data_IF_237427814469
#
_entry.id   IF_237427814469
#
_cell.length_a   1.000
_cell.length_b   1.000
_cell.length_c   1.000
_cell.angle_alpha   90.00
_cell.angle_beta   90.00
_cell.angle_gamma   90.00
#
_symmetry.space_group_name_H-M   'P 1'
#
loop_
_entity.id
_entity.type
_entity.pdbx_description
1 polymer ?
#
# COMPACT_ATOMS: atom_id res chain seq x y z
N UNK A 1 -26.20 21.18 -0.72
CA UNK A 1 -26.80 19.66 -0.97
C UNK A 1 -26.63 19.28 -0.14
N UNK A 2 -27.20 18.67 0.85
CA UNK A 2 -27.03 17.50 1.78
C UNK A 2 -26.66 16.09 1.39
N UNK A 3 -25.31 16.04 1.98
CA UNK A 3 -24.66 14.69 0.96
C UNK A 3 -25.70 13.93 1.48
N UNK A 4 -26.11 12.97 0.29
CA UNK A 4 -26.32 11.67 1.03
C UNK A 4 -25.05 10.10 0.96
N UNK A 5 -25.62 9.51 2.00
CA UNK A 5 -24.76 8.19 2.36
C UNK A 5 -24.84 7.39 0.76
N UNK A 6 -23.94 6.28 0.71
CA UNK A 6 -23.62 5.74 -0.63
C UNK A 6 -24.33 4.53 -1.18
N UNK A 7 -25.01 3.85 0.17
CA UNK A 7 -26.12 2.88 -0.07
C UNK A 7 -25.15 1.86 -0.20
N UNK A 8 -23.88 1.73 0.65
CA UNK A 8 -23.53 0.60 0.30
C UNK A 8 -23.60 -0.33 1.63
N UNK A 9 -24.36 0.07 2.61
CA UNK A 9 -24.53 -0.82 3.74
C UNK A 9 -24.01 -1.69 4.84
N UNK A 10 -22.30 -1.27 4.44
CA UNK A 10 -21.19 -1.62 5.12
C UNK A 10 -21.27 -1.57 6.60
N UNK A 11 -21.95 -1.32 7.40
CA UNK A 11 -22.17 -1.51 8.55
C UNK A 11 -20.49 -0.39 9.33
N UNK A 12 -19.44 0.35 8.58
CA UNK A 12 -18.50 0.94 9.09
C UNK A 12 -19.11 2.29 9.68
N UNK A 13 -20.39 2.56 9.73
CA UNK A 13 -20.38 3.88 10.33
C UNK A 13 -21.14 3.60 11.88
N UNK A 14 -21.50 2.31 12.46
CA UNK A 14 -22.15 1.53 12.87
C UNK A 14 -23.45 1.39 12.81
N UNK A 15 -24.13 1.75 11.94
CA UNK A 15 -25.66 1.60 11.47
C UNK A 15 -25.87 0.79 10.78
N UNK A 16 -26.79 -0.26 10.93
CA UNK A 16 -27.19 -1.55 10.23
C UNK A 16 -27.76 -1.20 8.25
N UNK A 17 -27.52 -0.38 8.18
CA UNK A 17 -27.83 0.29 6.62
C UNK A 17 -27.47 1.85 6.13
N UNK A 18 -27.49 2.41 5.33
CA UNK A 18 -27.35 3.75 5.07
C UNK A 18 -28.56 4.71 5.15
N UNK A 19 -29.64 4.05 4.84
CA UNK A 19 -30.78 4.31 5.29
C UNK A 19 -31.27 4.72 6.37
N UNK A 20 -31.12 3.60 7.92
CA UNK A 20 -30.88 3.83 8.71
C UNK A 20 -29.81 4.95 9.23
N UNK A 21 -28.52 5.10 9.15
CA UNK A 21 -27.53 5.70 9.26
C UNK A 21 -28.09 7.15 8.61
N UNK A 22 -28.19 7.67 7.49
CA UNK A 22 -29.20 8.89 7.40
C UNK A 22 -30.09 9.11 8.21
N UNK A 23 -31.15 8.58 8.55
CA UNK A 23 -32.15 8.92 9.51
C UNK A 23 -31.43 9.28 11.00
N UNK A 24 -30.72 8.67 11.54
CA UNK A 24 -29.73 9.05 12.63
C UNK A 24 -29.29 10.53 12.40
N UNK A 25 -28.61 10.45 11.50
CA UNK A 25 -27.46 11.68 11.34
C UNK A 25 -28.69 12.71 11.37
N UNK A 26 -29.86 12.78 10.65
CA UNK A 26 -30.80 13.71 10.17
C UNK A 26 -31.84 13.56 12.12
N UNK A 27 -31.65 12.97 12.85
CA UNK A 27 -31.77 13.10 14.24
C UNK A 27 -30.76 13.27 15.11
N UNK A 28 -29.77 14.23 14.79
CA UNK A 28 -28.87 14.77 15.41
C UNK A 28 -27.82 13.50 15.87
N UNK A 29 -28.30 12.09 16.05
CA UNK A 29 -27.31 11.49 17.07
C UNK A 29 -26.06 11.15 16.33
N UNK A 30 -26.06 11.14 14.83
CA UNK A 30 -24.52 11.03 14.09
C UNK A 30 -24.46 12.49 13.23
N UNK A 31 -22.59 11.87 12.61
CA UNK A 31 -22.64 13.11 11.64
C UNK A 31 -22.22 12.39 10.34
N UNK A 32 -22.32 12.82 9.57
CA UNK A 32 -22.43 12.47 8.04
C UNK A 32 -20.83 12.32 7.59
N UNK A 33 -19.89 13.06 7.87
CA UNK A 33 -18.47 12.71 8.40
C UNK A 33 -18.05 11.30 9.17
N UNK A 34 -19.03 10.45 9.64
CA UNK A 34 -18.96 9.45 10.52
C UNK A 34 -19.34 8.37 9.21
N UNK A 35 -19.81 8.69 7.85
CA UNK A 35 -19.18 7.60 6.81
C UNK A 35 -18.25 7.37 6.29
N UNK A 36 -17.80 6.63 6.21
CA UNK A 36 -16.24 6.04 5.57
C UNK A 36 -15.75 6.94 4.34
N UNK A 37 -17.03 7.31 3.27
CA UNK A 37 -17.34 7.53 1.94
C UNK A 37 -17.70 8.90 1.97
N UNK A 38 -18.08 9.84 2.78
CA UNK A 38 -17.96 11.02 2.92
C UNK A 38 -16.79 11.96 1.77
N UNK A 39 -16.54 12.42 1.08
CA UNK A 39 -15.45 12.99 0.36
C UNK A 39 -15.95 14.65 0.58
N UNK A 40 -14.70 14.99 1.51
CA UNK A 40 -15.00 16.29 1.02
C UNK A 40 -13.80 17.22 0.54
N UNK A 41 -13.71 18.18 0.10
CA UNK A 41 -12.55 18.61 -1.09
C UNK A 41 -11.45 18.69 -0.53
N UNK A 42 -10.41 18.16 -1.39
CA UNK A 42 -8.96 17.81 -0.77
C UNK A 42 -8.02 18.87 -0.74
N UNK A 43 -7.69 19.24 0.49
CA UNK A 43 -6.73 20.16 0.72
C UNK A 43 -5.57 19.38 1.35
N UNK A 44 -4.11 18.88 1.17
CA UNK A 44 -3.21 18.48 2.32
C UNK A 44 -1.90 18.38 1.32
N UNK A 45 -1.06 19.25 2.25
CA UNK A 45 0.30 19.23 1.78
C UNK A 45 0.78 17.37 2.53
N UNK A 46 1.74 16.72 2.17
CA UNK A 46 2.03 15.36 2.45
C UNK A 46 2.12 15.73 4.09
N UNK A 47 0.72 15.07 4.78
CA UNK A 47 0.91 14.68 6.10
C UNK A 47 1.93 13.72 6.22
N UNK A 48 2.82 14.33 7.11
CA UNK A 48 3.82 13.20 7.55
C UNK A 48 3.38 12.26 8.34
N UNK A 49 3.44 11.22 8.08
CA UNK A 49 2.84 9.75 8.71
C UNK A 49 3.79 10.27 10.21
N UNK A 50 3.05 10.25 11.03
CA UNK A 50 3.79 9.75 12.67
C UNK A 50 3.79 8.64 12.89
N UNK A 51 5.42 8.36 12.76
CA UNK A 51 5.99 6.98 13.13
C UNK A 51 6.53 6.57 14.68
N UNK A 52 5.39 6.39 15.23
CA UNK A 52 5.37 5.82 16.92
C UNK A 52 6.79 5.13 17.04
N UNK A 53 6.98 4.32 16.36
CA UNK A 53 8.12 3.11 16.61
C UNK A 53 7.66 2.02 16.98
N UNK A 54 5.76 1.54 16.76
CA UNK A 54 5.50 0.82 16.63
C UNK A 54 4.23 0.44 15.79
N UNK A 55 4.13 -0.62 15.13
CA UNK A 55 2.69 -0.79 14.40
C UNK A 55 1.43 -0.86 15.49
N UNK A 56 0.35 -1.19 14.12
CA UNK A 56 -0.99 -0.88 14.74
C UNK A 56 -1.82 -2.31 16.00
N UNK A 57 -0.64 -3.47 15.98
CA UNK A 57 -0.58 -4.20 16.77
C UNK A 57 0.13 -4.20 18.24
N UNK A 58 1.03 -3.15 17.90
CA UNK A 58 2.11 -2.99 19.10
C UNK A 58 3.29 -3.63 19.04
N UNK A 59 3.61 -4.10 17.72
CA UNK A 59 5.06 -4.54 17.79
C UNK A 59 5.87 -3.32 17.00
N UNK A 60 7.21 -3.16 18.03
CA UNK A 60 8.26 -2.38 17.35
C UNK A 60 9.00 -2.77 16.18
N UNK A 61 9.05 -1.65 15.41
CA UNK A 61 9.80 -2.15 13.85
C UNK A 61 11.05 -1.11 13.89
N UNK A 62 12.37 -1.66 13.13
CA UNK A 62 13.81 -1.70 13.23
C UNK A 62 13.65 -0.54 12.93
N UNK A 63 12.99 0.34 11.56
CA UNK A 63 13.02 1.23 10.61
C UNK A 63 11.67 1.33 9.80
N UNK A 64 11.34 2.68 9.19
CA UNK A 64 10.54 2.98 7.73
C UNK A 64 11.28 2.46 6.37
N UNK A 65 10.49 1.99 5.67
CA UNK A 65 10.94 1.88 4.28
C UNK A 65 10.41 3.23 3.87
N UNK A 66 10.90 4.61 2.98
CA UNK A 66 10.35 5.53 2.18
C UNK A 66 10.71 5.25 0.78
N UNK A 67 9.95 5.99 0.11
CA UNK A 67 10.51 6.35 -1.56
C UNK A 67 11.86 6.38 -1.45
N UNK A 68 12.42 5.93 -2.60
CA UNK A 68 13.55 6.52 -3.30
C UNK A 68 13.48 8.22 -3.72
N UNK A 69 14.48 9.06 -4.16
CA UNK A 69 14.33 10.64 -4.70
C UNK A 69 13.30 10.32 -5.87
N UNK A 70 12.50 11.32 -5.85
CA UNK A 70 11.55 11.53 -6.99
C UNK A 70 10.63 10.43 -7.14
N UNK A 71 10.43 9.99 -6.22
CA UNK A 71 9.22 8.87 -6.45
C UNK A 71 8.25 8.49 -5.51
N UNK A 72 7.32 8.17 -5.91
CA UNK A 72 6.10 8.36 -5.06
C UNK A 72 5.89 7.62 -3.91
N UNK A 73 6.37 6.37 -3.79
CA UNK A 73 6.45 5.20 -2.51
C UNK A 73 7.87 4.19 -2.87
N UNK A 74 8.04 3.61 -1.88
CA UNK A 74 9.45 2.32 -2.01
C UNK A 74 8.76 1.33 -3.25
N UNK A 75 9.63 0.84 -4.11
CA UNK A 75 9.27 0.02 -5.04
C UNK A 75 8.92 -1.20 -4.51
N UNK A 76 7.82 -2.13 -5.10
CA UNK A 76 7.44 -3.35 -4.84
C UNK A 76 7.90 -3.80 -5.94
N UNK A 77 8.68 -5.24 -5.46
CA UNK A 77 8.75 -6.00 -6.75
C UNK A 77 7.38 -7.19 -6.60
N UNK A 78 6.86 -7.82 -7.38
CA UNK A 78 5.89 -8.63 -7.31
C UNK A 78 5.79 -9.70 -8.48
N UNK A 79 5.38 -10.77 -8.40
CA UNK A 79 5.45 -11.64 -9.53
C UNK A 79 3.22 -11.78 -9.50
N UNK A 80 2.75 -11.99 -10.61
CA UNK A 80 1.36 -12.80 -10.55
C UNK A 80 1.40 -14.34 -10.18
N UNK A 81 0.56 -15.37 -9.34
CA UNK A 81 0.68 -16.24 -9.64
C UNK A 81 0.43 -17.35 -11.16
N UNK A 82 0.46 -16.78 -12.26
CA UNK A 82 0.67 -16.69 -13.59
C UNK A 82 1.61 -15.67 -14.20
N UNK A 83 2.83 -16.11 -13.78
CA UNK A 83 3.72 -15.20 -14.80
C UNK A 83 3.17 -14.63 -16.27
N UNK A 84 2.34 -15.75 -17.31
CA UNK A 84 2.25 -15.79 -18.11
C UNK A 84 1.57 -14.56 -18.29
N UNK A 85 0.67 -14.19 -17.82
CA UNK A 85 -0.42 -12.93 -17.82
C UNK A 85 0.38 -11.54 -17.55
N UNK A 86 0.93 -11.49 -17.53
CA UNK A 86 2.44 -10.19 -18.32
C UNK A 86 2.19 -10.19 -19.85
N UNK A 87 3.07 -10.82 -20.14
CA UNK A 87 3.02 -11.05 -22.15
C UNK A 87 1.34 -11.13 -22.76
N UNK A 88 0.47 -11.80 -22.05
CA UNK A 88 -0.84 -12.27 -22.26
C UNK A 88 -1.48 -11.07 -22.17
N UNK A 89 -1.61 -10.22 -21.31
CA UNK A 89 -2.34 -8.78 -21.30
C UNK A 89 -1.65 -8.08 -21.45
N UNK A 90 -0.57 -7.89 -22.03
CA UNK A 90 0.49 -6.69 -22.28
C UNK A 90 0.37 -5.95 -21.29
N UNK A 91 1.19 -5.93 -20.33
CA UNK A 91 1.50 -4.72 -18.85
C UNK A 91 2.11 -4.56 -19.51
N UNK A 92 2.32 -3.32 -19.55
CA UNK A 92 2.65 -2.47 -19.54
C UNK A 92 3.53 -1.01 -18.92
N UNK A 93 4.60 -0.30 -18.62
CA UNK A 93 4.92 1.05 -18.00
C UNK A 93 3.80 1.81 -17.79
N UNK A 94 3.49 2.26 -16.47
CA UNK A 94 2.23 3.48 -16.50
C UNK A 94 0.78 2.94 -15.54
N UNK A 95 0.71 1.58 -16.49
CA UNK A 95 -0.46 0.90 -16.44
C UNK A 95 -0.66 0.38 -14.87
N UNK A 96 -1.65 0.31 -14.01
CA UNK A 96 -1.70 -0.45 -12.83
C UNK A 96 -2.06 -1.95 -12.99
N UNK A 97 -1.60 -2.57 -11.98
CA UNK A 97 -2.09 -3.83 -11.51
C UNK A 97 -2.47 -4.08 -9.97
N UNK A 98 -3.65 -4.41 -9.90
CA UNK A 98 -4.30 -4.72 -8.75
C UNK A 98 -3.86 -5.93 -8.01
N UNK A 99 -4.28 -6.47 -6.82
CA UNK A 99 -4.73 -7.86 -6.40
C UNK A 99 -4.27 -7.61 -4.80
N UNK A 100 -4.28 -8.95 -3.92
CA UNK A 100 -3.62 -9.49 -2.93
C UNK A 100 -2.53 -9.87 -2.71
N UNK A 101 -1.68 -9.68 -2.28
CA UNK A 101 -0.18 -9.75 -2.28
C UNK A 101 -0.40 -10.88 -1.07
N UNK A 102 -0.95 -12.11 -1.58
CA UNK A 102 -0.98 -13.47 -0.88
C UNK A 102 0.13 -14.42 -0.15
N UNK A 103 1.43 -13.91 -0.82
CA UNK A 103 2.43 -14.12 0.01
C UNK A 103 2.87 -14.11 1.30
N UNK A 104 2.70 -12.51 1.39
CA UNK A 104 3.21 -12.25 2.81
C UNK A 104 1.36 -12.12 4.02
N UNK A 105 0.58 -12.27 2.76
CA UNK A 105 -0.67 -12.19 3.75
C UNK A 105 -1.30 -10.84 3.88
N UNK A 106 -1.41 -10.03 3.52
CA UNK A 106 -2.36 -8.65 3.52
C UNK A 106 -3.29 -8.77 3.31
N UNK A 107 -4.47 -8.02 4.09
CA UNK A 107 -5.61 -8.63 3.97
C UNK A 107 -6.03 -7.49 2.85
N UNK A 108 -5.35 -6.37 2.68
CA UNK A 108 -5.57 -5.46 1.89
C UNK A 108 -5.20 -5.62 0.55
N UNK A 109 -6.24 -5.31 -0.56
CA UNK A 109 -6.16 -5.12 -1.86
C UNK A 109 -5.56 -3.72 -2.50
N UNK A 110 -4.42 -4.60 -2.84
CA UNK A 110 -3.57 -3.27 -3.34
C UNK A 110 -3.71 -2.89 -4.99
N UNK A 111 -3.19 -1.22 -4.93
CA UNK A 111 -3.09 -0.89 -6.39
C UNK A 111 -1.87 -0.54 -6.71
N UNK A 112 -0.99 -1.25 -7.55
CA UNK A 112 0.53 -0.72 -7.61
C UNK A 112 0.57 -0.58 -9.06
N UNK A 113 1.34 0.48 -9.64
CA UNK A 113 1.70 1.24 -11.04
C UNK A 113 2.55 0.59 -10.98
N UNK A 114 2.65 0.15 -12.71
CA UNK A 114 3.90 -0.54 -13.01
C UNK A 114 5.06 0.33 -13.56
N UNK A 115 6.27 -0.10 -13.16
CA UNK A 115 7.33 0.86 -13.58
C UNK A 115 8.05 -0.25 -14.72
N UNK A 116 8.37 -1.43 -14.68
CA UNK A 116 8.82 -2.39 -15.15
C UNK A 116 8.41 -3.37 -15.54
N UNK A 117 8.13 -4.31 -16.72
CA UNK A 117 7.58 -5.83 -16.43
C UNK A 117 9.28 -6.84 -17.06
N UNK A 118 9.84 -7.45 -16.16
CA UNK A 118 10.65 -8.28 -17.14
C UNK A 118 10.29 -9.22 -17.60
N UNK A 119 10.67 -9.34 -18.48
CA UNK A 119 10.29 -10.29 -19.69
C UNK A 119 10.39 -12.29 -19.42
N UNK A 120 11.88 -12.22 -18.82
CA UNK A 120 11.97 -13.63 -18.38
C UNK A 120 11.53 -13.87 -17.53
N UNK A 121 11.14 -13.57 -16.47
CA UNK A 121 10.78 -13.66 -14.87
C UNK A 121 9.49 -13.41 -14.54
N UNK A 122 8.68 -12.53 -15.60
CA UNK A 122 7.19 -11.83 -14.69
C UNK A 122 7.58 -10.94 -13.75
N UNK A 123 8.21 -10.58 -13.45
CA UNK A 123 8.68 -9.86 -12.33
C UNK A 123 8.03 -8.68 -12.37
N UNK A 124 6.90 -7.85 -11.74
CA UNK A 124 6.76 -6.33 -12.49
C UNK A 124 7.58 -5.86 -11.13
N UNK A 125 8.39 -4.74 -11.09
CA UNK A 125 8.63 -3.66 -10.50
C UNK A 125 7.55 -2.44 -10.61
N UNK A 126 6.99 -2.56 -9.41
CA UNK A 126 6.33 -1.20 -9.04
C UNK A 126 6.07 -0.07 -7.99
N UNK A 127 5.37 1.28 -8.18
CA UNK A 127 4.93 1.76 -7.01
C UNK A 127 3.62 1.23 -6.53
N UNK A 128 3.44 1.42 -5.54
CA UNK A 128 2.20 1.33 -4.64
C UNK A 128 1.91 2.75 -4.78
N UNK A 129 0.35 2.63 -5.13
CA UNK A 129 -0.24 3.74 -5.44
C UNK A 129 -1.59 3.57 -4.56
N UNK A 130 -2.73 4.60 -4.38
CA UNK A 130 -3.53 5.13 -3.41
C UNK A 130 -5.11 4.40 -4.24
N UNK A 131 -5.96 3.27 -3.87
CA UNK A 131 -6.99 2.91 -4.65
C UNK A 131 -7.63 4.03 -5.47
N UNK A 132 -8.14 5.58 -5.83
CA UNK A 132 -8.06 6.76 -6.40
C UNK A 132 -7.70 6.24 -7.81
N UNK A 133 -6.43 5.67 -7.98
CA UNK A 133 -5.97 5.65 -9.24
C UNK A 133 -6.02 4.65 -9.87
N UNK A 134 -6.84 3.71 -9.65
CA UNK A 134 -7.60 2.57 -10.22
C UNK A 134 -8.81 3.36 -10.85
N UNK A 135 -9.62 4.41 -10.16
CA UNK A 135 -10.62 5.18 -10.95
C UNK A 135 -10.63 6.62 -11.87
N UNK A 136 -9.27 6.61 -11.95
CA UNK A 136 -8.80 7.73 -13.04
C UNK A 136 -9.09 7.41 -14.45
N UNK A 137 -10.07 8.21 -14.95
CA UNK A 137 -10.48 7.73 -16.55
C UNK A 137 -9.67 7.92 -17.32
N UNK A 138 -8.99 6.87 -18.32
CA UNK A 138 -8.35 6.43 -19.11
C UNK A 138 -6.89 5.59 -18.91
N UNK A 139 -7.01 4.81 -17.20
CA UNK A 139 -6.25 4.56 -16.42
C UNK A 139 -6.53 3.17 -16.66
N UNK A 140 -5.40 2.47 -17.46
CA UNK A 140 -5.45 0.54 -17.40
C UNK A 140 -5.45 0.14 -16.71
N UNK A 141 -6.03 -0.70 -15.99
CA UNK A 141 -6.20 -1.50 -14.86
C UNK A 141 -6.19 -3.23 -15.10
N UNK A 142 -5.26 -3.60 -14.60
CA UNK A 142 -5.21 -5.12 -14.54
C UNK A 142 -5.30 -6.03 -13.26
N UNK A 143 -6.33 -6.87 -12.78
CA UNK A 143 -7.04 -7.39 -12.28
C UNK A 143 -5.99 -8.80 -11.73
N UNK A 144 -4.73 -8.99 -11.23
CA UNK A 144 -4.31 -10.14 -10.75
C UNK A 144 -4.71 -11.11 -9.96
N UNK A 145 -6.14 -10.77 -9.21
CA UNK A 145 -6.65 -11.44 -8.01
C UNK A 145 -5.50 -11.56 -6.78
N UNK A 146 -4.10 -11.67 -6.82
CA UNK A 146 -3.60 -12.21 -5.70
C UNK A 146 -2.06 -12.58 -6.65
N UNK A 147 -1.03 -11.99 -5.94
CA UNK A 147 0.29 -12.05 -6.17
C UNK A 147 1.15 -12.58 -4.93
N UNK A 148 2.40 -13.05 -5.28
CA UNK A 148 3.61 -13.11 -4.57
C UNK A 148 4.32 -11.75 -4.28
N UNK A 149 5.40 -11.42 -3.42
CA UNK A 149 6.01 -10.15 -3.28
C UNK A 149 7.32 -10.58 -3.47
N UNK A 150 8.22 -10.13 -4.38
CA UNK A 150 9.33 -10.71 -3.86
C UNK A 150 10.75 -9.73 -2.85
N UNK A 151 10.20 -8.62 -3.31
CA UNK A 151 10.95 -7.32 -2.85
C UNK A 151 10.35 -6.14 -2.65
N UNK A 152 10.91 -5.74 -1.72
CA UNK A 152 10.96 -4.29 -1.56
C UNK A 152 12.10 -3.25 -1.64
N UNK A 153 12.29 -1.89 -2.30
CA UNK A 153 13.53 -1.29 -1.98
C UNK A 153 13.14 0.41 -1.99
N UNK A 154 13.68 0.59 -1.63
CA UNK A 154 13.96 2.02 -1.00
C UNK A 154 14.88 2.66 0.41
N UNK A 155 14.46 3.88 0.81
CA UNK A 155 15.24 4.43 1.65
C UNK A 155 14.62 4.13 3.10
N UNK A 156 15.70 3.92 3.89
CA UNK A 156 15.63 3.33 4.95
C UNK A 156 15.61 4.32 6.33
N UNK A 157 14.81 5.26 6.89
CA UNK A 157 14.63 6.46 7.75
C UNK A 157 13.55 6.15 9.50
N UNK A 158 13.74 6.87 9.70
CA UNK A 158 13.44 6.68 11.43
C UNK A 158 13.95 5.63 11.80
N UNK A 159 15.13 5.56 11.83
CA UNK A 159 15.80 3.88 12.26
C UNK A 159 15.86 3.88 13.54
N UNK A 160 15.50 2.88 14.31
CA UNK A 160 15.68 2.72 15.63
C UNK A 160 16.66 1.38 15.68
N UNK A 161 17.12 0.60 14.72
CA UNK A 161 17.68 -0.17 14.46
C UNK A 161 18.48 -0.23 12.98
N UNK A 162 19.56 -0.28 12.48
CA UNK A 162 19.99 -0.13 11.12
C UNK A 162 19.69 -1.11 10.80
N UNK A 163 19.56 -0.80 9.06
CA UNK A 163 19.79 -2.25 8.12
C UNK A 163 20.79 -3.12 8.30
N UNK A 164 21.16 -4.40 8.29
CA UNK A 164 22.18 -5.53 8.55
C UNK A 164 22.06 -5.98 7.34
N UNK A 165 22.64 -6.36 6.50
CA UNK A 165 22.98 -7.18 5.27
C UNK A 165 23.01 -8.65 5.74
N UNK A 166 22.12 -9.23 5.36
CA UNK A 166 21.90 -10.84 5.65
C UNK A 166 21.24 -11.17 6.81
N UNK A 167 20.39 -10.01 8.13
CA UNK A 167 19.66 -10.31 8.71
C UNK A 167 18.16 -9.89 8.33
N UNK A 168 16.99 -10.86 9.27
CA UNK A 168 16.11 -10.88 9.25
C UNK A 168 15.38 -9.37 10.15
N UNK A 169 15.24 -8.84 9.56
CA UNK A 169 14.59 -7.50 10.01
C UNK A 169 12.97 -6.73 10.07
N UNK A 170 12.86 -6.22 10.82
CA UNK A 170 11.14 -5.51 10.73
C UNK A 170 11.24 -4.48 10.25
N UNK A 171 10.20 -4.02 9.23
CA UNK A 171 10.40 -2.47 8.63
C UNK A 171 9.01 -2.33 8.49
N UNK A 172 8.40 -0.80 8.72
CA UNK A 172 7.41 -0.65 8.62
C UNK A 172 7.34 0.03 6.68
N UNK A 173 6.03 -0.40 6.12
CA UNK A 173 6.35 0.17 4.68
C UNK A 173 5.62 1.68 5.07
N UNK A 174 6.41 2.45 4.68
CA UNK A 174 5.53 3.89 4.79
C UNK A 174 4.60 4.58 4.17
N UNK A 175 4.48 3.74 3.28
CA UNK A 175 2.99 3.41 2.51
C UNK A 175 2.13 2.57 2.68
N UNK A 176 2.38 1.83 3.78
CA UNK A 176 0.69 0.72 4.31
C UNK A 176 -0.25 1.95 4.78
N UNK A 177 -0.95 1.36 4.40
CA UNK A 177 -2.55 2.12 4.87
C UNK A 177 -2.77 1.18 6.42
N UNK A 178 -2.68 0.20 6.36
CA UNK A 178 -2.92 -0.68 7.13
C UNK A 178 -1.54 -0.21 8.91
N UNK A 179 -0.95 0.49 8.69
CA UNK A 179 0.04 0.89 9.74
C UNK A 179 0.73 -0.27 10.20
N UNK A 180 1.21 -1.57 9.40
CA UNK A 180 1.56 -3.40 9.84
C UNK A 180 2.78 -3.73 9.64
N UNK A 181 3.46 -3.91 10.45
CA UNK A 181 4.67 -3.94 9.84
C UNK A 181 5.47 -5.25 9.33
N UNK A 182 6.28 -5.54 8.32
CA UNK A 182 6.39 -6.79 7.79
C UNK A 182 7.89 -7.26 8.34
N UNK A 183 8.67 -8.62 8.40
CA UNK A 183 10.40 -9.21 8.82
C UNK A 183 10.36 -9.63 6.52
N UNK A 184 11.65 -8.78 6.67
CA UNK A 184 12.34 -9.24 5.49
C UNK A 184 13.76 -9.89 5.56
N UNK A 185 14.48 -10.21 4.95
CA UNK A 185 15.76 -10.40 4.97
C UNK A 185 16.15 -9.40 4.47
N UNK A 186 17.27 -8.64 4.73
CA UNK A 186 17.91 -7.47 4.39
C UNK A 186 18.97 -7.93 2.88
N UNK A 187 18.77 -7.79 1.65
CA UNK A 187 19.86 -8.51 0.85
C UNK A 187 20.40 -7.65 0.21
N UNK A 188 20.31 -5.96 0.53
CA UNK A 188 21.63 -4.97 -0.08
C UNK A 188 21.27 -4.22 1.33
N UNK A 189 22.53 -2.98 1.23
CA UNK A 189 22.86 -2.13 2.10
C UNK A 189 23.52 -1.18 1.76
N UNK A 190 23.19 -0.26 0.94
CA UNK A 190 24.15 0.91 0.32
C UNK A 190 24.19 2.33 1.16
N UNK A 191 24.77 3.18 1.57
CA UNK A 191 25.21 4.14 1.42
C UNK A 191 25.17 5.48 0.62
N UNK A 192 24.22 6.28 0.42
CA UNK A 192 24.07 7.05 -0.74
C UNK A 192 23.74 8.73 -0.57
N UNK A 193 24.15 9.71 -0.89
CA UNK A 193 24.01 11.22 -0.49
C UNK A 193 22.43 10.98 -0.04
N UNK A 194 21.62 10.72 -0.53
CA UNK A 194 20.10 10.16 -0.08
C UNK A 194 19.44 9.91 0.73
N UNK A 195 20.80 8.87 1.49
CA UNK A 195 20.43 8.17 2.76
C UNK A 195 20.80 6.46 2.68
N UNK A 196 20.84 5.74 3.83
CA UNK A 196 20.24 4.39 3.43
C UNK A 196 19.61 3.79 2.73
N UNK A 197 20.36 3.33 1.23
CA UNK A 197 19.51 2.95 0.20
C UNK A 197 19.19 1.22 0.84
N UNK A 198 18.21 0.47 1.00
CA UNK A 198 17.59 -1.00 0.97
C UNK A 198 17.16 -1.44 0.34
N UNK A 199 17.28 -3.23 0.08
CA UNK A 199 16.59 -3.85 -0.80
C UNK A 199 16.64 -5.16 0.20
N UNK A 200 14.89 -5.10 0.19
CA UNK A 200 14.59 -6.46 1.35
C UNK A 200 13.80 -7.15 0.83
N UNK A 201 14.00 -8.50 1.10
CA UNK A 201 13.57 -9.98 0.18
C UNK A 201 12.79 -10.99 1.60
N UNK A 202 12.66 -11.54 0.98
CA UNK A 202 11.53 -12.69 1.85
C UNK A 202 10.68 -11.89 2.89
N UNK A 203 9.78 -11.28 2.00
CA UNK A 203 9.00 -10.39 3.02
C UNK A 203 7.95 -11.38 3.62
N UNK A 204 7.06 -11.25 4.87
CA UNK A 204 6.28 -11.89 5.55
C UNK A 204 5.49 -10.86 6.77
N UNK A 205 4.34 -10.63 6.99
CA UNK A 205 3.45 -10.54 7.70
C UNK A 205 3.65 -11.37 8.80
N UNK A 206 4.09 -10.85 10.33
CA UNK A 206 4.04 -11.28 11.80
C UNK A 206 3.85 -11.00 12.67
#
# INVERSE_FOLDING_TARGET
MAWTPPGKDCGACGSGSCAEFSARVAAGERNGADCPFLSLPATSAPVRADYSGTDVLGNRYDFVLCALPGEPSARKFVVPFRPDLIERWDIRPGEIVTGRPAGPGCPVYHALQVISANPVTGVLACHTVGPLATRTPGTKVHDLQAYHVHAFEGIARTIARPPVLGTRQRFLPGYCMMDLSHTAVVNMVLSKEYGTHVRLEDIRIQ
#
